data_IF_320904172957
#
_entry.id   IF_320904172957
#
_cell.length_a   1.000
_cell.length_b   1.000
_cell.length_c   1.000
_cell.angle_alpha   90.00
_cell.angle_beta   90.00
_cell.angle_gamma   90.00
#
_symmetry.space_group_name_H-M   'P 1'
#
loop_
_entity.id
_entity.type
_entity.pdbx_description
1 polymer ?
#
# COMPACT_ATOMS: atom_id res chain seq x y z
N UNK A 1 -19.31 21.63 47.55
CA UNK A 1 -17.91 21.31 47.24
C UNK A 1 -17.35 19.76 46.03
N UNK A 2 -18.69 19.21 46.36
CA UNK A 2 -18.63 17.71 45.62
C UNK A 2 -18.99 17.90 43.77
N UNK A 3 -20.10 18.47 43.93
CA UNK A 3 -20.60 18.49 42.39
C UNK A 3 -19.14 18.97 41.62
N UNK A 4 -18.44 20.62 41.96
CA UNK A 4 -17.63 20.75 41.00
C UNK A 4 -16.40 19.96 40.51
N UNK A 5 -16.26 18.50 41.56
CA UNK A 5 -15.34 17.54 41.48
C UNK A 5 -15.56 16.95 39.83
N UNK A 6 -16.96 16.34 40.00
CA UNK A 6 -17.63 15.57 39.04
C UNK A 6 -17.93 16.34 37.13
N UNK A 7 -17.67 17.39 37.70
CA UNK A 7 -17.84 17.80 36.56
C UNK A 7 -16.58 18.23 36.23
N UNK A 8 -15.39 18.99 36.53
CA UNK A 8 -13.71 18.47 36.17
C UNK A 8 -13.36 17.44 35.53
N UNK A 9 -13.72 16.08 36.25
CA UNK A 9 -13.48 14.86 35.52
C UNK A 9 -13.92 14.80 34.46
N UNK A 10 -15.13 14.59 34.52
CA UNK A 10 -15.92 14.67 32.87
C UNK A 10 -15.38 15.42 32.11
N UNK A 11 -14.72 16.59 32.22
CA UNK A 11 -14.04 17.52 30.93
C UNK A 11 -12.83 16.57 30.70
N UNK A 12 -12.45 16.27 31.32
CA UNK A 12 -10.54 15.98 31.23
C UNK A 12 -11.00 14.22 30.88
N UNK A 13 -11.80 13.80 30.78
CA UNK A 13 -12.63 12.67 30.24
C UNK A 13 -12.80 12.83 28.81
N UNK A 14 -13.86 13.57 28.62
CA UNK A 14 -13.82 13.76 27.01
C UNK A 14 -12.88 14.57 26.62
N UNK A 15 -11.91 15.88 27.17
CA UNK A 15 -10.81 16.38 26.07
C UNK A 15 -9.55 14.91 26.11
N UNK A 16 -9.73 13.91 27.06
CA UNK A 16 -8.50 12.69 26.48
C UNK A 16 -9.31 12.05 25.44
N UNK A 17 -10.90 11.64 25.41
CA UNK A 17 -11.29 10.76 24.25
C UNK A 17 -11.22 11.58 23.08
N UNK A 18 -11.26 12.94 22.90
CA UNK A 18 -11.29 13.61 21.59
C UNK A 18 -10.03 14.00 21.14
N UNK A 19 -8.46 14.06 21.81
CA UNK A 19 -7.06 13.38 21.93
C UNK A 19 -7.09 12.52 21.02
N UNK A 20 -7.59 11.37 21.69
CA UNK A 20 -7.65 9.95 21.34
C UNK A 20 -7.85 9.71 20.13
N UNK A 21 -9.09 10.01 19.39
CA UNK A 21 -9.65 10.58 18.55
C UNK A 21 -9.18 10.68 17.59
N UNK A 22 -8.85 12.07 17.56
CA UNK A 22 -7.41 13.02 16.77
C UNK A 22 -6.44 12.29 16.54
N UNK A 23 -5.55 11.44 17.41
CA UNK A 23 -4.67 11.12 17.33
C UNK A 23 -4.85 9.53 16.41
N UNK A 24 -5.92 9.09 16.64
CA UNK A 24 -6.46 7.56 15.81
C UNK A 24 -6.56 8.44 14.20
N UNK A 25 -7.38 9.29 14.18
CA UNK A 25 -7.54 9.95 13.16
C UNK A 25 -6.29 10.25 12.45
N UNK A 26 -5.35 11.08 12.59
CA UNK A 26 -3.83 11.50 12.78
C UNK A 26 -3.16 10.27 11.79
N UNK A 27 -2.76 9.37 12.65
CA UNK A 27 -2.23 7.78 12.28
C UNK A 27 -2.90 6.86 10.98
N UNK A 28 -3.71 7.56 10.53
CA UNK A 28 -4.54 6.97 9.13
C UNK A 28 -4.40 7.97 8.01
N UNK A 29 -3.38 8.79 8.04
CA UNK A 29 -3.37 9.94 7.35
C UNK A 29 -1.74 9.89 6.87
N UNK A 30 -1.12 8.66 6.33
CA UNK A 30 0.07 8.92 5.39
C UNK A 30 -0.06 8.55 4.45
N UNK A 31 -0.51 9.58 3.29
CA UNK A 31 -0.72 9.71 1.89
C UNK A 31 0.16 9.67 1.27
N UNK A 32 0.70 8.20 0.09
CA UNK A 32 2.00 8.05 -0.26
C UNK A 32 1.43 8.94 -1.46
N UNK A 33 2.46 9.67 -1.63
CA UNK A 33 2.40 10.58 -2.94
C UNK A 33 2.36 9.62 -4.24
N UNK A 34 2.57 8.79 -4.81
CA UNK A 34 3.07 8.13 -5.85
C UNK A 34 2.58 9.39 -6.98
N UNK A 35 1.25 9.57 -7.18
CA UNK A 35 0.57 10.62 -8.14
C UNK A 35 1.16 11.93 -7.91
N UNK A 36 2.50 12.34 -6.91
CA UNK A 36 2.67 13.49 -6.76
C UNK A 36 3.98 13.93 -7.25
N UNK A 37 4.77 12.48 -6.40
CA UNK A 37 5.65 11.85 -6.76
C UNK A 37 6.64 11.46 -8.35
N UNK A 38 5.97 11.06 -9.37
CA UNK A 38 6.15 10.38 -10.66
C UNK A 38 6.28 11.25 -11.63
N UNK A 39 5.22 12.84 -11.39
CA UNK A 39 5.59 13.53 -12.27
C UNK A 39 6.97 14.41 -11.95
N UNK A 40 7.39 14.65 -10.83
CA UNK A 40 8.83 15.64 -10.05
C UNK A 40 9.72 14.69 -10.87
N UNK A 41 9.96 13.25 -10.98
CA UNK A 41 11.14 12.39 -11.51
C UNK A 41 10.53 12.28 -13.01
N UNK A 42 9.61 12.93 -13.12
CA UNK A 42 9.51 12.67 -14.92
C UNK A 42 9.03 11.51 -15.69
N UNK A 43 8.38 10.60 -14.62
CA UNK A 43 7.70 9.44 -14.94
C UNK A 43 6.76 9.39 -15.83
N UNK A 44 6.02 10.73 -15.63
CA UNK A 44 4.66 10.95 -17.33
C UNK A 44 5.26 11.16 -18.18
N UNK A 45 6.89 11.52 -18.75
CA UNK A 45 7.28 11.82 -19.63
C UNK A 45 7.57 10.51 -20.79
N UNK A 46 8.02 9.26 -20.39
CA UNK A 46 7.95 7.84 -20.73
C UNK A 46 6.63 7.44 -21.23
N UNK A 47 6.08 7.56 -19.84
CA UNK A 47 4.90 7.11 -20.00
C UNK A 47 3.48 7.41 -21.26
N UNK A 48 3.95 8.57 -21.85
CA UNK A 48 3.23 9.49 -22.61
C UNK A 48 3.52 9.31 -23.78
N UNK A 49 4.56 8.98 -23.82
CA UNK A 49 5.37 7.66 -25.10
C UNK A 49 5.16 6.32 -25.31
N UNK A 50 4.45 6.02 -24.74
CA UNK A 50 3.97 4.56 -24.66
C UNK A 50 4.94 3.59 -23.45
N UNK A 51 5.85 4.20 -23.17
CA UNK A 51 6.50 3.36 -21.97
C UNK A 51 6.60 3.02 -20.55
N UNK A 52 5.22 1.99 -20.72
CA UNK A 52 4.34 2.10 -19.05
C UNK A 52 4.59 0.96 -18.88
N UNK A 53 5.82 -0.11 -18.96
CA UNK A 53 6.10 -1.02 -18.54
C UNK A 53 5.51 -2.39 -19.55
N UNK A 54 4.67 -2.26 -20.88
CA UNK A 54 4.21 -3.35 -21.31
C UNK A 54 5.07 -4.26 -21.51
N UNK A 55 4.58 -5.50 -21.23
CA UNK A 55 5.55 -6.44 -21.87
C UNK A 55 6.84 -6.89 -20.92
N UNK A 56 6.51 -6.02 -19.54
CA UNK A 56 8.00 -5.97 -18.92
C UNK A 56 7.58 -7.14 -17.08
N UNK A 57 8.11 -7.89 -16.69
CA UNK A 57 7.98 -8.41 -15.48
C UNK A 57 8.91 -7.95 -14.78
N UNK A 58 8.43 -7.96 -13.30
CA UNK A 58 9.42 -7.44 -12.29
C UNK A 58 8.85 -8.17 -11.06
N UNK A 59 10.37 -8.27 -10.36
CA UNK A 59 9.95 -9.09 -9.02
C UNK A 59 10.12 -8.18 -7.57
N UNK A 60 9.24 -8.39 -7.21
CA UNK A 60 9.23 -8.10 -5.71
C UNK A 60 9.50 -9.01 -4.88
N UNK A 61 10.43 -8.79 -3.55
CA UNK A 61 11.19 -9.57 -2.58
C UNK A 61 11.04 -8.95 -1.42
N UNK A 62 9.67 -9.16 -0.55
CA UNK A 62 9.82 -8.45 0.25
C UNK A 62 8.29 -9.19 1.38
N UNK A 63 7.38 -8.86 2.00
CA UNK A 63 6.54 -9.10 3.04
C UNK A 63 5.13 -10.03 1.96
N UNK A 64 5.86 -9.53 0.68
CA UNK A 64 4.66 -10.46 -0.39
C UNK A 64 3.80 -9.52 -0.78
N UNK A 65 2.84 -9.27 -1.55
CA UNK A 65 1.62 -8.66 -2.30
C UNK A 65 0.55 -9.19 -2.35
N UNK A 66 -0.29 -8.01 -1.67
CA UNK A 66 -2.07 -8.21 -1.62
C UNK A 66 -2.40 -8.13 -3.20
N UNK A 67 -2.30 -9.65 -3.72
CA UNK A 67 -2.99 -9.47 -5.29
C UNK A 67 -4.57 -9.54 -5.17
N UNK A 68 -5.40 -8.71 -4.22
CA UNK A 68 -6.42 -8.73 -3.77
C UNK A 68 -6.69 -7.23 -4.05
N UNK A 69 -6.04 -6.16 -3.88
CA UNK A 69 -6.12 -4.87 -4.06
C UNK A 69 -6.50 -4.58 -5.22
N UNK A 70 -7.47 -3.54 -5.31
CA UNK A 70 -8.20 -3.04 -6.70
C UNK A 70 -7.14 -3.01 -7.56
N UNK A 71 -6.04 -2.10 -7.09
CA UNK A 71 -4.63 -1.71 -8.31
C UNK A 71 -3.70 -2.53 -8.49
N UNK A 72 -3.78 -3.70 -8.15
CA UNK A 72 -2.64 -4.78 -8.09
C UNK A 72 -3.51 -6.09 -8.55
N UNK A 73 -4.83 -5.83 -8.96
CA UNK A 73 -5.49 -7.02 -8.76
C UNK A 73 -4.97 -8.42 -9.66
N UNK A 74 -5.16 -9.05 -9.11
CA UNK A 74 -5.61 -10.93 -9.69
C UNK A 74 -3.78 -11.23 -9.90
N UNK A 75 -4.35 -12.74 -9.08
CA UNK A 75 -2.94 -13.57 -9.10
C UNK A 75 -2.78 -14.65 -11.03
N UNK A 76 -1.95 -15.39 -11.11
CA UNK A 76 -2.03 -15.87 -11.81
C UNK A 76 -1.70 -15.16 -13.35
N UNK A 77 -1.41 -16.15 -14.51
CA UNK A 77 -1.07 -15.51 -15.96
C UNK A 77 -1.44 -14.64 -16.29
N UNK A 78 -3.21 -13.83 -15.64
CA UNK A 78 -3.77 -12.79 -16.47
C UNK A 78 -4.03 -11.70 -15.56
N UNK A 79 -3.36 -12.29 -14.08
CA UNK A 79 -4.16 -11.46 -13.37
C UNK A 79 -2.33 -9.93 -13.24
N UNK A 80 -2.37 -9.09 -12.06
CA UNK A 80 -0.86 -8.13 -12.06
C UNK A 80 0.22 -8.82 -11.99
N UNK A 81 -0.57 -9.96 -10.60
CA UNK A 81 0.80 -10.66 -10.08
C UNK A 81 0.35 -12.01 -10.45
N UNK A 82 1.44 -12.51 -11.37
CA UNK A 82 1.52 -13.45 -12.25
C UNK A 82 2.34 -14.69 -11.37
N UNK A 83 2.76 -14.71 -10.04
CA UNK A 83 2.66 -15.89 -10.15
C UNK A 83 3.94 -15.56 -8.60
N UNK A 84 4.77 -16.58 -7.90
CA UNK A 84 5.80 -16.23 -7.25
C UNK A 84 5.69 -17.35 -5.97
N UNK A 85 6.56 -17.20 -5.10
CA UNK A 85 7.16 -18.16 -3.98
C UNK A 85 6.83 -17.74 -2.10
N UNK A 86 6.53 -17.99 -1.27
CA UNK A 86 6.30 -17.73 0.18
C UNK A 86 7.72 -18.88 0.78
N UNK A 87 8.47 -17.42 1.02
CA UNK A 87 9.57 -18.33 1.51
C UNK A 87 9.63 -18.47 3.23
N UNK A 88 8.74 -17.63 3.84
CA UNK A 88 8.48 -17.34 5.08
C UNK A 88 7.69 -19.13 5.23
N UNK A 89 6.34 -19.23 4.53
CA UNK A 89 5.46 -20.68 4.67
C UNK A 89 5.96 -21.64 4.09
N UNK A 90 6.94 -21.28 3.18
CA UNK A 90 7.38 -22.60 2.12
C UNK A 90 5.97 -23.20 1.04
N UNK A 91 5.48 -22.46 0.61
CA UNK A 91 4.67 -22.54 -0.23
C UNK A 91 4.15 -21.46 -1.85
N UNK A 92 2.86 -21.53 -2.51
CA UNK A 92 2.99 -20.81 -3.32
C UNK A 92 1.86 -19.62 -3.64
N UNK A 93 2.09 -18.91 -2.30
CA UNK A 93 0.98 -18.37 -1.68
C UNK A 93 1.75 -17.12 -1.29
N UNK A 94 2.17 -16.18 -1.39
CA UNK A 94 3.31 -15.03 -1.57
C UNK A 94 1.98 -13.54 -1.03
N UNK A 95 1.26 -13.75 -0.18
CA UNK A 95 0.36 -12.83 0.17
C UNK A 95 0.82 -11.89 0.96
N UNK A 96 0.85 -10.77 0.67
CA UNK A 96 1.30 -9.78 1.95
C UNK A 96 0.51 -9.87 2.73
N UNK A 97 0.63 -9.50 4.49
CA UNK A 97 0.40 -9.64 5.58
C UNK A 97 0.73 -8.56 6.11
N UNK A 98 1.57 -7.89 5.78
CA UNK A 98 2.47 -6.91 6.54
C UNK A 98 1.57 -5.20 6.06
N UNK A 99 1.94 -5.32 4.80
CA UNK A 99 1.43 -4.26 3.62
C UNK A 99 2.98 -3.30 2.91
N UNK A 100 3.75 -3.84 3.82
CA UNK A 100 5.29 -2.79 3.31
C UNK A 100 5.35 -3.64 1.93
N UNK A 101 5.24 -4.79 1.18
CA UNK A 101 5.28 -5.47 -0.03
C UNK A 101 4.10 -4.63 -0.92
N UNK A 102 2.77 -4.48 -0.32
CA UNK A 102 2.24 -4.12 -1.24
C UNK A 102 2.34 -2.43 -1.41
N UNK A 103 2.79 -2.13 -0.95
CA UNK A 103 2.35 -0.77 -0.93
C UNK A 103 4.09 -0.07 -1.98
N UNK A 104 5.59 -1.19 -1.61
CA UNK A 104 6.20 -1.28 -2.71
C UNK A 104 5.71 -1.44 -4.44
N UNK A 105 5.06 -2.79 -4.44
CA UNK A 105 4.43 -3.04 -5.46
C UNK A 105 3.44 -2.18 -6.18
N UNK A 106 2.20 -1.32 -5.35
CA UNK A 106 1.80 -0.04 -5.73
C UNK A 106 2.28 0.81 -6.38
N UNK A 107 3.75 1.34 -6.01
CA UNK A 107 5.14 1.74 -6.49
C UNK A 107 5.17 1.80 -7.64
N UNK A 108 5.54 0.43 -7.96
CA UNK A 108 6.08 -0.25 -9.04
C UNK A 108 5.30 -0.14 -10.69
N UNK A 109 3.68 -0.98 -10.06
CA UNK A 109 2.98 -0.94 -10.85
C UNK A 109 1.36 -0.90 -10.65
N UNK A 110 0.72 0.08 -9.66
CA UNK A 110 -0.45 0.15 -9.76
C UNK A 110 -0.99 0.70 -10.66
N UNK A 111 -1.98 0.09 -11.35
CA UNK A 111 -3.08 0.17 -12.46
C UNK A 111 -4.48 0.52 -12.57
N UNK A 112 -4.53 1.06 -11.69
CA UNK A 112 -6.01 1.36 -11.29
C UNK A 112 -6.35 3.36 -10.50
N UNK A 113 -6.20 3.19 -9.11
CA UNK A 113 -7.18 4.46 -8.83
C UNK A 113 -5.51 5.44 -8.65
N UNK A 114 -4.69 4.42 -8.60
CA UNK A 114 -3.18 5.13 -8.04
C UNK A 114 -2.12 4.22 -9.47
N UNK A 115 -1.37 5.23 -9.57
CA UNK A 115 -0.82 4.74 -11.17
C UNK A 115 0.68 4.27 -10.54
N UNK A 116 1.48 3.80 -10.66
CA UNK A 116 3.11 3.13 -10.75
C UNK A 116 3.62 3.92 -11.79
N UNK A 117 4.90 3.52 -11.28
CA UNK A 117 6.00 4.47 -12.23
C UNK A 117 5.74 3.26 -13.34
N UNK A 118 5.52 1.98 -13.71
CA UNK A 118 5.64 1.01 -14.93
C UNK A 118 3.81 0.16 -14.66
N UNK A 119 2.64 1.20 -14.53
CA UNK A 119 1.23 0.55 -14.68
C UNK A 119 1.13 -0.56 -15.11
N UNK A 120 2.03 -1.04 -16.71
CA UNK A 120 1.81 -1.90 -17.33
C UNK A 120 2.65 -3.10 -17.29
N UNK A 121 3.23 -3.47 -16.38
CA UNK A 121 4.40 -4.39 -15.91
C UNK A 121 3.33 -5.37 -15.07
N UNK A 122 3.62 -6.85 -15.41
CA UNK A 122 3.50 -7.41 -14.54
C UNK A 122 4.28 -7.89 -13.54
N UNK A 123 3.34 -8.67 -12.28
CA UNK A 123 4.85 -8.67 -11.51
C UNK A 123 4.58 -10.18 -10.55
N UNK A 124 6.02 -10.29 -10.53
CA UNK A 124 6.51 -11.80 -9.19
C UNK A 124 6.33 -11.25 -8.00
N UNK A 125 6.08 -12.27 -7.09
CA UNK A 125 5.52 -11.88 -5.77
C UNK A 125 7.06 -13.18 -5.30
N UNK A 126 7.99 -12.15 -4.17
CA UNK A 126 8.57 -13.25 -3.10
C UNK A 126 8.24 -13.08 -1.93
N UNK A 127 7.25 -13.70 -1.12
CA UNK A 127 7.36 -13.20 0.57
C UNK A 127 8.64 -14.14 0.99
N UNK A 128 9.89 -13.03 1.50
CA UNK A 128 10.62 -13.22 2.46
C UNK A 128 10.38 -12.97 4.18
N UNK A 129 9.44 -11.82 4.38
CA UNK A 129 9.34 -11.69 5.73
C UNK A 129 7.65 -11.72 6.08
N UNK A 130 7.59 -11.17 7.56
CA UNK A 130 6.30 -11.06 8.15
C UNK A 130 6.34 -9.58 8.69
#
# INVERSE_FOLDING_TARGET
MKHGKIIFFLVIIGLSLVLSLHYLYYKDSVEVFVTKSGPYIGANYPQKLGYDGTGITIAVIDTGIDYNHPDLFGLGPDGKVIGGYDFVDNDKTPFDTNGHGTEVAGIIAADGTISGMAPKAKLLAYRVSD
#
